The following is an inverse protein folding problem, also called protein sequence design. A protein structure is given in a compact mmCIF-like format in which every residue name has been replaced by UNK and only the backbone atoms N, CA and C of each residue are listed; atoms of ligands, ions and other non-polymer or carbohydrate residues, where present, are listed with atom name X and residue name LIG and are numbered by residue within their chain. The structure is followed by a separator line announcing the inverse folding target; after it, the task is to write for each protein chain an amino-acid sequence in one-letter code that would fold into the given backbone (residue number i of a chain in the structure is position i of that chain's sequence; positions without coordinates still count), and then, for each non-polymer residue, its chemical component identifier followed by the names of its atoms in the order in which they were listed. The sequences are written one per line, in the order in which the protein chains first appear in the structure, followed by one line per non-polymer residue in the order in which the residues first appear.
data_IF_446627340055
#
_entry.id   IF_446627340055
#
_cell.length_a   1.000
_cell.length_b   1.000
_cell.length_c   1.000
_cell.angle_alpha   90.00
_cell.angle_beta   90.00
_cell.angle_gamma   90.00
#
_symmetry.space_group_name_H-M   'P 1'
#
loop_
_entity.id
_entity.type
_entity.pdbx_description
1 polymer ?
#
# COMPACT_ATOMS: atom_id res chain seq x y z
N UNK A 1 -1.23 -16.80 24.93
CA UNK A 1 -1.60 -17.19 23.77
C UNK A 1 -2.01 -16.07 23.13
N UNK A 2 -2.95 -14.99 22.93
CA UNK A 2 -3.50 -13.92 22.57
C UNK A 2 -2.03 -12.94 21.60
N UNK A 3 -1.45 -13.05 22.47
CA UNK A 3 0.23 -12.52 22.17
C UNK A 3 0.96 -13.13 21.09
N UNK A 4 0.91 -13.70 21.02
CA UNK A 4 1.39 -15.33 20.28
C UNK A 4 1.12 -15.37 19.19
N UNK A 5 -0.01 -15.16 18.59
CA UNK A 5 -0.84 -14.97 17.33
C UNK A 5 -0.86 -13.42 16.78
N UNK A 6 -0.87 -12.77 17.79
CA UNK A 6 -0.41 -11.00 17.16
C UNK A 6 0.69 -10.98 16.75
N UNK A 7 1.93 -11.75 17.53
CA UNK A 7 3.04 -11.62 16.56
C UNK A 7 3.16 -12.70 15.40
N UNK A 8 3.04 -13.46 15.72
CA UNK A 8 2.78 -13.91 14.21
C UNK A 8 1.85 -13.38 13.01
N UNK A 9 0.52 -12.65 13.55
CA UNK A 9 0.00 -11.92 12.40
C UNK A 9 0.90 -10.95 12.44
N UNK A 10 1.32 -10.04 12.77
CA UNK A 10 2.24 -8.64 12.41
C UNK A 10 3.09 -9.42 11.51
N UNK A 11 4.11 -10.34 11.84
CA UNK A 11 5.10 -10.60 10.57
C UNK A 11 4.69 -11.33 9.15
N UNK A 12 3.23 -11.99 9.41
CA UNK A 12 2.75 -12.54 8.05
C UNK A 12 2.20 -10.82 7.41
N UNK A 13 1.81 -10.04 8.10
CA UNK A 13 1.67 -8.80 7.54
C UNK A 13 2.62 -8.00 6.89
N UNK A 14 3.98 -7.59 7.56
CA UNK A 14 4.86 -7.12 7.16
C UNK A 14 5.57 -7.78 6.20
N UNK A 15 5.47 -9.53 6.23
CA UNK A 15 6.11 -9.96 4.64
C UNK A 15 5.50 -9.56 3.69
N UNK A 16 3.69 -9.28 3.84
CA UNK A 16 3.12 -9.02 2.97
C UNK A 16 3.60 -7.70 2.30
N UNK A 17 3.78 -7.25 2.74
CA UNK A 17 4.43 -5.28 2.49
C UNK A 17 5.53 -5.52 1.61
N UNK A 18 6.17 -6.17 2.39
CA UNK A 18 7.52 -6.09 1.75
C UNK A 18 7.39 -7.27 0.30
N UNK A 19 6.74 -7.77 -0.12
CA UNK A 19 6.17 -8.90 -1.40
C UNK A 19 5.93 -7.89 -2.38
N UNK A 20 4.72 -7.15 -1.73
CA UNK A 20 4.17 -5.76 -2.97
C UNK A 20 4.65 -4.93 -2.93
N UNK A 21 5.93 -4.32 -2.18
CA UNK A 21 7.01 -3.78 -2.30
C UNK A 21 8.06 -3.82 -3.09
N UNK A 22 8.36 -5.19 -3.21
CA UNK A 22 9.28 -5.77 -3.95
C UNK A 22 8.87 -5.64 -5.76
N UNK A 23 7.43 -6.29 -5.70
CA UNK A 23 6.49 -6.39 -7.11
C UNK A 23 6.85 -4.86 -7.53
N UNK A 24 6.37 -4.04 -6.79
CA UNK A 24 6.86 -2.20 -7.10
C UNK A 24 7.75 -1.93 -7.59
N UNK A 25 8.84 -2.43 -7.01
CA UNK A 25 10.50 -2.16 -7.37
C UNK A 25 11.11 -2.66 -8.84
N UNK A 26 10.25 -4.36 -9.15
CA UNK A 26 10.53 -5.28 -10.01
C UNK A 26 9.69 -4.31 -11.67
N UNK A 27 8.88 -3.55 -10.84
CA UNK A 27 7.91 -2.71 -12.08
C UNK A 27 8.64 -1.68 -12.48
N UNK A 28 9.07 -1.34 -11.07
CA UNK A 28 10.25 0.21 -11.72
C UNK A 28 11.17 -0.10 -12.14
N UNK A 29 12.34 -1.44 -12.07
CA UNK A 29 13.43 -1.19 -12.74
C UNK A 29 12.68 -1.80 -14.30
N UNK A 30 11.89 -2.68 -14.86
CA UNK A 30 11.04 -2.70 -16.08
C UNK A 30 10.93 -1.66 -16.90
N UNK A 31 10.85 -0.40 -16.05
CA UNK A 31 10.44 0.95 -16.73
C UNK A 31 11.66 1.67 -16.76
N UNK A 32 12.64 1.46 -16.23
CA UNK A 32 14.16 2.08 -16.12
C UNK A 32 14.79 1.52 -17.35
N UNK A 33 14.55 0.34 -17.62
CA UNK A 33 15.22 -0.41 -18.52
C UNK A 33 14.70 -0.03 -20.04
N UNK A 34 13.79 0.44 -19.77
CA UNK A 34 12.82 0.30 -21.08
C UNK A 34 11.90 -0.64 -21.50
N UNK A 35 11.64 -1.77 -21.19
CA UNK A 35 11.20 -2.97 -21.39
C UNK A 35 9.93 -2.78 -21.38
N UNK A 36 8.97 -2.04 -20.84
CA UNK A 36 7.55 -1.97 -20.62
C UNK A 36 7.06 -0.31 -20.74
N UNK A 37 5.99 -0.53 -21.51
CA UNK A 37 5.34 1.21 -21.73
C UNK A 37 4.61 2.00 -19.82
N UNK A 38 5.34 3.30 -19.89
CA UNK A 38 4.80 3.45 -18.58
C UNK A 38 3.12 3.73 -18.22
N UNK A 39 2.47 3.36 -19.31
CA UNK A 39 0.97 3.54 -19.31
C UNK A 39 0.32 2.15 -18.50
N UNK A 40 1.15 1.02 -19.51
CA UNK A 40 1.23 -0.77 -18.45
C UNK A 40 1.47 -0.78 -17.31
N UNK A 41 2.71 0.29 -16.66
CA UNK A 41 2.76 0.20 -15.80
C UNK A 41 2.49 1.05 -14.47
N UNK A 42 1.78 2.20 -15.17
CA UNK A 42 1.00 2.87 -14.06
C UNK A 42 -0.36 2.28 -13.65
N UNK A 43 -0.81 1.69 -14.84
CA UNK A 43 -2.19 0.85 -14.26
C UNK A 43 -1.91 -0.52 -13.73
N UNK A 44 -0.82 -1.21 -13.43
CA UNK A 44 -0.41 -2.64 -12.66
C UNK A 44 -0.35 -1.68 -11.44
N UNK A 45 0.53 -0.94 -10.90
CA UNK A 45 1.21 -0.11 -9.93
C UNK A 45 -0.38 0.23 -9.34
N UNK A 46 -1.72 1.26 -10.15
CA UNK A 46 -2.74 1.27 -9.22
C UNK A 46 -3.32 0.07 -8.91
N UNK A 47 -3.26 -0.71 -9.89
CA UNK A 47 -4.44 -2.05 -8.82
C UNK A 47 -3.81 -2.81 -7.50
N UNK A 48 -2.32 -2.24 -7.54
CA UNK A 48 -1.46 -3.40 -6.68
C UNK A 48 -1.14 -2.04 -5.28
N UNK A 49 -1.50 -1.03 -5.32
CA UNK A 49 -1.52 0.28 -4.44
C UNK A 49 -2.67 -0.04 -3.56
N UNK A 50 -3.69 -0.57 -4.33
CA UNK A 50 -5.11 -0.69 -3.09
C UNK A 50 -5.33 -1.67 -2.19
N UNK A 51 -4.38 -3.07 -2.21
CA UNK A 51 -4.33 -4.00 -1.57
C UNK A 51 -3.26 -3.83 -0.26
N UNK A 52 -1.96 -2.76 -1.10
CA UNK A 52 -0.54 -2.24 0.15
C UNK A 52 -1.71 -1.33 0.88
N UNK A 53 -2.83 -0.34 0.45
CA UNK A 53 -3.23 0.53 1.77
C UNK A 53 -4.36 -0.63 2.68
N UNK A 54 -4.61 -1.26 2.19
CA UNK A 54 -5.36 -2.05 2.80
C UNK A 54 -5.03 -2.85 4.12
N UNK A 55 -3.66 -3.66 3.43
CA UNK A 55 -2.96 -4.29 4.32
C UNK A 55 -2.11 -2.90 5.82
N UNK A 56 -1.82 -2.43 4.78
CA UNK A 56 -1.04 -0.96 5.88
C UNK A 56 -2.26 -0.67 6.93
N UNK A 57 -3.43 -0.68 6.51
CA UNK A 57 -4.16 -0.46 7.41
C UNK A 57 -4.62 -1.06 8.04
N UNK A 58 -4.69 -2.52 8.28
CA UNK A 58 -5.17 -3.83 8.91
C UNK A 58 -4.04 -3.66 10.04
N UNK A 59 -2.69 -3.61 9.69
CA UNK A 59 -1.37 -3.52 10.14
C UNK A 59 -1.75 -2.41 11.42
N UNK A 60 -2.07 -1.07 11.00
CA UNK A 60 -2.31 0.11 11.62
C UNK A 60 -3.51 -0.25 12.69
N UNK A 61 -4.52 -0.86 12.85
CA UNK A 61 -5.82 -1.17 13.37
C UNK A 61 -5.31 -2.07 14.49
N UNK A 62 -4.52 -3.17 14.06
CA UNK A 62 -4.51 -4.34 14.75
C UNK A 62 -3.18 -3.62 15.85
N UNK A 63 -2.03 -3.00 15.69
CA UNK A 63 -0.98 -2.95 16.55
C UNK A 63 -2.27 -1.64 17.33
N UNK A 64 -2.79 -1.34 16.99
CA UNK A 64 -4.06 0.30 17.80
C UNK A 64 -4.35 -1.21 18.90
N UNK A 65 -5.13 -2.00 18.77
CA UNK A 65 -5.94 -2.89 19.53
C UNK A 65 -4.56 -3.49 20.50
N UNK A 66 -3.70 -3.64 20.09
CA UNK A 66 -2.45 -4.49 20.72
C UNK A 66 -2.19 -3.66 21.81
N UNK A 67 -2.39 -2.39 21.69
CA UNK A 67 -2.14 -1.08 22.95
C UNK A 67 -0.58 -1.12 22.55
N UNK A 68 0.19 -1.12 21.25
CA UNK A 68 1.45 -0.34 21.03
C UNK A 68 0.98 0.88 20.32
N UNK A 69 0.93 1.53 21.16
CA UNK A 69 1.10 3.55 20.70
C UNK A 69 1.94 3.67 20.00
N UNK A 70 3.24 3.55 20.09
CA UNK A 70 4.17 4.26 19.38
C UNK A 70 4.80 3.86 17.90
N UNK A 71 4.43 2.55 17.79
CA UNK A 71 4.34 2.06 16.39
C UNK A 71 2.98 2.27 15.38
N UNK A 72 1.88 2.78 16.21
CA UNK A 72 0.75 3.43 15.57
C UNK A 72 0.95 4.74 15.22
N UNK A 73 2.00 5.39 16.21
CA UNK A 73 2.22 6.84 15.78
C UNK A 73 3.00 6.88 14.55
N UNK A 74 3.97 5.82 14.15
CA UNK A 74 4.87 6.00 13.45
C UNK A 74 4.28 5.99 11.79
N UNK A 75 3.03 4.69 11.97
CA UNK A 75 2.24 4.18 10.89
C UNK A 75 0.82 5.44 10.89
N UNK A 76 0.73 5.75 11.08
CA UNK A 76 -0.72 7.01 11.45
C UNK A 76 -0.22 7.84 10.10
N UNK A 77 0.93 8.36 10.25
CA UNK A 77 1.65 9.68 9.08
C UNK A 77 1.63 8.62 7.67
N UNK A 78 1.60 7.73 7.45
CA UNK A 78 1.88 7.17 6.15
C UNK A 78 0.26 6.53 5.54
N UNK A 79 -0.47 6.43 6.94
CA UNK A 79 -2.07 6.18 6.53
C UNK A 79 -2.62 7.43 6.35
N UNK A 80 -2.64 8.06 6.54
CA UNK A 80 -2.69 10.14 6.14
C UNK A 80 -2.30 10.34 5.03
N UNK A 81 -1.00 10.10 4.82
CA UNK A 81 -0.68 10.56 2.98
C UNK A 81 -1.30 9.82 1.99
N UNK A 82 -1.63 8.63 2.45
CA UNK A 82 -2.38 7.45 1.56
C UNK A 82 -3.52 7.97 1.47
N UNK A 83 -4.16 8.13 2.50
CA UNK A 83 -5.65 8.46 1.89
C UNK A 83 -5.85 9.75 1.77
N UNK A 84 -4.81 11.07 2.18
CA UNK A 84 -5.52 12.00 0.91
C UNK A 84 -5.06 12.00 -0.37
N UNK A 85 -3.67 11.37 -0.15
CA UNK A 85 -3.67 10.94 -1.94
C UNK A 85 -4.94 10.24 -2.98
N UNK A 86 -5.21 9.06 -2.20
CA UNK A 86 -6.59 8.67 -2.38
C UNK A 86 -7.80 9.69 -2.94
N UNK A 87 -8.19 10.53 -1.98
CA UNK A 87 -9.24 11.25 -1.64
C UNK A 87 -8.99 12.17 -2.88
N UNK A 88 -7.76 12.90 -2.97
CA UNK A 88 -6.92 14.07 -3.99
C UNK A 88 -7.35 13.57 -5.49
N UNK A 89 -7.14 12.28 -5.68
CA UNK A 89 -7.16 11.21 -6.77
C UNK A 89 -8.55 11.40 -7.36
N UNK A 90 -9.71 11.25 -6.36
CA UNK A 90 -10.80 11.07 -6.40
C UNK A 90 -11.85 12.37 -6.96
N UNK A 91 -11.02 13.34 -6.70
CA UNK A 91 -12.06 14.55 -7.26
C UNK A 91 -12.04 14.86 -8.64
N UNK A 92 -11.22 14.27 -9.60
CA UNK A 92 -11.00 14.59 -10.46
C UNK A 92 -11.15 13.57 -11.91
N UNK A 93 -12.11 12.51 -10.97
CA UNK A 93 -12.91 10.61 -11.73
C UNK A 93 -14.18 11.67 -12.87
N UNK A 94 -13.82 12.55 -13.42
CA UNK A 94 -14.85 13.17 -13.81
C UNK A 94 -14.67 13.30 -15.22
N UNK A 95 -13.78 13.10 -15.52
CA UNK A 95 -13.20 13.27 -17.21
C UNK A 95 -12.13 12.31 -17.50
N UNK A 96 -11.94 11.27 -17.76
CA UNK A 96 -11.19 10.61 -18.67
C UNK A 96 -11.35 9.33 -19.01
N UNK A 97 -12.81 8.47 -19.71
CA UNK A 97 -12.66 7.11 -20.11
C UNK A 97 -13.00 7.21 -21.55
N UNK A 98 -12.53 8.46 -22.32
CA UNK A 98 -12.67 8.62 -23.63
C UNK A 98 -11.68 9.27 -24.70
N UNK A 99 -10.53 8.81 -24.59
CA UNK A 99 -9.46 8.80 -25.16
C UNK A 99 -8.40 7.59 -25.17
N UNK A 100 -7.74 6.66 -25.66
CA UNK A 100 -6.69 6.55 -26.47
C UNK A 100 -5.74 5.37 -25.12
#
# INVERSE_FOLDING_TARGET
MAEVLYWISTFVLILTLLVLLGYQLILLVDLEFDYINPYDSTSRVNYVILPEFLIMAIFCFLNLIAGHWFIFLIALPCLYYNVSMSLFVLPHSGYSSTVA
#
